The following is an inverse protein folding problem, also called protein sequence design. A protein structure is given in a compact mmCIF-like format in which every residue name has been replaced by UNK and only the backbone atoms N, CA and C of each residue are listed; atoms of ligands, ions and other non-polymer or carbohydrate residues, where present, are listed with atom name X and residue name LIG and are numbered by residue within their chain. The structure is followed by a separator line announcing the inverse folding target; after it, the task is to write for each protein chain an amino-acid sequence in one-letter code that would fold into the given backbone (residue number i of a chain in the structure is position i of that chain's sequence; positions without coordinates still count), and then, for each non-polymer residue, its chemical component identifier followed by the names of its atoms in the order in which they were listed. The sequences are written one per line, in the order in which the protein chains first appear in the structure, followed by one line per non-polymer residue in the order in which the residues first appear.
data_IF_938514902880
#
_entry.id   IF_938514902880
#
_cell.length_a   1.000
_cell.length_b   1.000
_cell.length_c   1.000
_cell.angle_alpha   90.00
_cell.angle_beta   90.00
_cell.angle_gamma   90.00
#
_symmetry.space_group_name_H-M   'P 1'
#
loop_
_entity.id
_entity.type
_entity.pdbx_description
1 polymer ?
#
# COMPACT_ATOMS: atom_id res chain seq x y z
N UNK A 1 10.66 -5.35 6.94
CA UNK A 1 10.12 -4.40 5.90
C UNK A 1 9.45 -3.12 6.34
N UNK A 2 8.29 -3.52 6.35
CA UNK A 2 7.10 -2.37 6.83
C UNK A 2 7.69 -1.66 7.54
N UNK A 3 8.22 -1.89 8.93
CA UNK A 3 9.21 -0.56 9.63
C UNK A 3 9.74 0.62 8.80
N UNK A 4 10.86 -0.23 7.88
CA UNK A 4 11.62 0.66 7.09
C UNK A 4 10.90 1.53 6.07
N UNK A 5 9.92 1.22 5.25
CA UNK A 5 8.98 1.42 4.30
C UNK A 5 8.41 2.93 5.10
N UNK A 6 7.52 2.76 6.11
CA UNK A 6 7.74 3.72 7.17
C UNK A 6 8.42 4.73 7.47
N UNK A 7 9.40 4.61 7.78
CA UNK A 7 10.08 5.31 8.26
C UNK A 7 10.78 6.47 6.70
N UNK A 8 11.00 5.61 5.82
CA UNK A 8 11.23 6.31 4.68
C UNK A 8 10.06 7.16 4.14
N UNK A 9 8.29 6.85 4.13
CA UNK A 9 7.58 7.56 4.15
C UNK A 9 7.21 8.93 5.22
N UNK A 10 7.42 8.75 6.30
CA UNK A 10 8.05 10.04 6.92
C UNK A 10 9.09 10.51 7.11
N UNK A 11 10.28 10.44 6.48
CA UNK A 11 11.10 11.28 5.87
C UNK A 11 10.71 12.33 4.78
N UNK A 12 10.02 11.66 3.78
CA UNK A 12 9.63 12.05 2.30
C UNK A 12 9.15 13.49 3.24
N UNK A 13 8.33 13.94 4.50
CA UNK A 13 7.39 14.81 4.73
C UNK A 13 6.42 14.66 3.81
N UNK A 14 5.46 13.67 3.41
CA UNK A 14 4.24 13.87 2.94
C UNK A 14 3.11 13.90 4.37
N UNK A 15 2.16 14.12 3.97
CA UNK A 15 1.07 14.20 5.48
C UNK A 15 0.64 12.77 4.78
N UNK A 16 0.89 11.62 5.94
CA UNK A 16 0.73 10.51 5.87
C UNK A 16 -0.52 10.72 6.64
N UNK A 17 -1.23 11.86 7.33
CA UNK A 17 -2.66 11.48 7.88
C UNK A 17 -3.91 12.36 7.10
N UNK A 18 -3.19 12.84 5.70
CA UNK A 18 -4.02 12.94 4.57
C UNK A 18 -5.21 11.98 4.17
N UNK A 19 -6.09 11.60 3.71
CA UNK A 19 -7.22 10.87 4.12
C UNK A 19 -6.32 9.55 2.73
N UNK A 20 -6.26 10.37 1.66
CA UNK A 20 -5.50 9.01 0.33
C UNK A 20 -4.03 8.86 0.63
N UNK A 21 -3.24 9.17 1.18
CA UNK A 21 -1.71 8.21 1.66
C UNK A 21 -2.28 7.55 3.45
N UNK A 22 -3.47 7.71 3.81
CA UNK A 22 -3.43 6.93 5.02
C UNK A 22 -4.53 5.94 4.36
N UNK A 23 -5.21 5.90 3.38
CA UNK A 23 -5.75 4.91 3.08
C UNK A 23 -5.11 3.87 2.21
N UNK A 24 -3.78 4.42 1.46
CA UNK A 24 -2.91 3.23 0.97
C UNK A 24 -2.00 2.68 1.41
N UNK A 25 -1.83 3.78 3.09
CA UNK A 25 -0.65 3.09 3.53
C UNK A 25 -1.00 1.88 4.56
N UNK A 26 -2.37 1.98 4.76
CA UNK A 26 -3.35 0.99 5.94
C UNK A 26 -3.08 0.31 4.65
N UNK A 27 -3.96 -0.12 3.44
CA UNK A 27 -3.94 -1.17 2.79
C UNK A 27 -2.92 -1.98 2.26
N UNK A 28 -1.70 -1.34 2.19
CA UNK A 28 -0.35 -1.81 1.98
C UNK A 28 0.08 -2.84 3.24
N UNK A 29 -0.05 -2.15 4.67
CA UNK A 29 0.09 -2.66 5.52
C UNK A 29 -0.74 -3.86 5.75
N UNK A 30 -2.28 -3.86 5.59
CA UNK A 30 -3.63 -5.24 5.74
C UNK A 30 -2.88 -5.76 4.67
N UNK A 31 -2.65 -6.19 3.75
CA UNK A 31 -2.14 -7.10 2.47
C UNK A 31 -1.05 -7.33 3.19
N UNK A 32 0.32 -6.82 3.07
CA UNK A 32 1.33 -7.30 3.59
C UNK A 32 1.46 -7.60 4.70
N UNK A 33 1.07 -7.22 6.07
CA UNK A 33 1.08 -8.21 7.04
C UNK A 33 0.19 -9.16 7.80
N UNK A 34 -1.16 -9.07 6.62
CA UNK A 34 -2.23 -9.68 7.28
C UNK A 34 -2.12 -10.84 6.61
N UNK A 35 -1.17 -10.95 5.75
CA UNK A 35 -1.08 -12.43 5.23
C UNK A 35 -2.27 -12.93 3.97
N UNK A 36 -2.57 -11.34 3.00
CA UNK A 36 -3.41 -11.95 2.23
C UNK A 36 -2.44 -12.75 1.04
N UNK A 37 -3.58 -13.75 0.47
CA UNK A 37 -3.01 -14.45 -0.60
C UNK A 37 -4.14 -14.17 -1.97
N UNK A 38 -4.22 -13.68 -3.22
CA UNK A 38 -5.32 -13.83 -3.94
C UNK A 38 -4.86 -14.86 -5.03
N UNK A 39 -5.36 -15.71 -5.79
CA UNK A 39 -5.12 -16.80 -6.34
C UNK A 39 -5.53 -18.18 -6.17
N UNK A 40 -5.18 -19.31 -6.48
CA UNK A 40 -5.74 -20.71 -6.88
C UNK A 40 -5.13 -21.35 -7.69
N UNK A 41 -3.70 -21.83 -8.35
CA UNK A 41 -3.45 -22.76 -9.03
C UNK A 41 -1.76 -21.93 -9.39
N UNK A 42 -1.25 -22.07 -10.38
CA UNK A 42 -0.03 -21.27 -11.04
C UNK A 42 0.44 -19.86 -10.31
N UNK A 43 -0.83 -19.39 -10.37
CA UNK A 43 -0.74 -17.68 -10.23
C UNK A 43 -1.30 -17.32 -8.56
N UNK A 44 -0.21 -17.74 -7.88
CA UNK A 44 -0.48 -17.08 -6.58
C UNK A 44 -0.27 -15.76 -6.66
N UNK A 45 -1.03 -14.48 -6.09
CA UNK A 45 -0.17 -13.31 -5.28
C UNK A 45 0.04 -13.39 -3.80
N UNK A 46 0.81 -13.29 -3.75
CA UNK A 46 1.37 -13.32 -2.01
C UNK A 46 2.45 -12.60 -1.48
N UNK A 47 1.67 -11.30 -0.17
CA UNK A 47 2.45 -10.57 0.65
C UNK A 47 3.01 -8.98 -0.31
N UNK A 48 4.00 -9.17 -0.95
CA UNK A 48 4.63 -7.98 -1.03
C UNK A 48 4.41 -7.81 -2.61
N UNK A 49 4.25 -9.02 -3.64
CA UNK A 49 3.66 -8.97 -5.14
C UNK A 49 2.20 -7.97 -4.90
N UNK A 50 1.74 -8.42 -4.32
CA UNK A 50 -0.16 -7.94 -4.10
C UNK A 50 -0.24 -6.78 -3.67
N UNK A 51 0.88 -6.65 -2.65
CA UNK A 51 0.68 -4.91 -2.09
C UNK A 51 1.02 -3.95 -2.89
N UNK A 52 2.06 -4.19 -3.50
CA UNK A 52 2.50 -3.20 -4.77
C UNK A 52 1.73 -2.72 -6.24
N UNK A 53 1.09 -4.19 -6.77
CA UNK A 53 -0.14 -4.03 -7.57
C UNK A 53 -1.17 -3.32 -6.83
N UNK A 54 -1.20 -3.60 -6.10
CA UNK A 54 -2.76 -3.07 -4.96
C UNK A 54 -2.52 -1.62 -5.13
N UNK A 55 -1.36 -1.28 -4.38
CA UNK A 55 -0.50 0.57 -3.73
C UNK A 55 -0.82 1.06 -5.19
N UNK A 56 -0.18 0.98 -6.44
CA UNK A 56 0.02 1.32 -7.43
C UNK A 56 -1.32 1.35 -8.31
N UNK A 57 -2.25 0.74 -8.19
CA UNK A 57 -3.97 0.69 -8.76
C UNK A 57 -4.80 1.64 -7.91
N UNK A 58 -4.37 1.51 -6.34
CA UNK A 58 -5.27 2.12 -5.60
C UNK A 58 -4.36 3.80 -5.75
N UNK A 59 -2.99 4.41 -5.85
CA UNK A 59 -2.42 5.32 -6.17
C UNK A 59 -2.99 5.72 -7.55
N UNK A 60 -3.22 5.42 -8.78
CA UNK A 60 -4.21 6.15 -9.66
C UNK A 60 -5.88 6.31 -9.97
N UNK A 61 -6.28 4.89 -8.83
CA UNK A 61 -7.47 5.41 -8.52
C UNK A 61 -8.37 6.37 -8.30
N UNK A 62 -7.15 6.44 -6.93
CA UNK A 62 -7.48 7.71 -5.64
C UNK A 62 -7.12 9.41 -6.39
N UNK A 63 -8.19 10.11 -6.69
CA UNK A 63 -7.76 10.86 -7.05
C UNK A 63 -6.85 11.86 -5.85
N UNK A 64 -5.89 12.62 -6.35
CA UNK A 64 -4.66 13.76 -5.48
C UNK A 64 -6.07 14.54 -5.13
N UNK A 65 -6.02 15.23 -3.73
CA UNK A 65 -6.81 15.84 -3.45
C UNK A 65 -6.53 17.08 -4.25
N UNK A 66 -7.44 17.82 -4.83
CA UNK A 66 -7.34 19.14 -5.59
C UNK A 66 -7.11 19.91 -4.78
N UNK A 67 -5.57 20.40 -4.28
CA UNK A 67 -5.20 21.61 -3.73
C UNK A 67 -5.77 22.78 -4.30
#
# INVERSE_FOLDING_TARGET
IAVVGMNTLVKSGQDLTAPRNLSIIALILVFGIGGMYIGGGEFSLQGVSLCAIVGVLLNLILPKQAE
#
